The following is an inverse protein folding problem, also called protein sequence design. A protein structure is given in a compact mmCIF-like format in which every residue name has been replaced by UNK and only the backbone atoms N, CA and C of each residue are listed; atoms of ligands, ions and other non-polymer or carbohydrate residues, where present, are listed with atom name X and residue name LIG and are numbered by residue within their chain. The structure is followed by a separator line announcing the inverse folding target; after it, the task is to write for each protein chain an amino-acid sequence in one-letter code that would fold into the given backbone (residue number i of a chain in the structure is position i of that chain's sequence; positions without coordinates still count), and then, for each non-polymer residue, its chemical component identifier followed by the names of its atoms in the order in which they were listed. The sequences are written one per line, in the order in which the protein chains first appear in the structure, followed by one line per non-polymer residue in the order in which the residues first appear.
data_IF_631936198002
#
_entry.id   IF_631936198002
#
_cell.length_a   1.000
_cell.length_b   1.000
_cell.length_c   1.000
_cell.angle_alpha   90.00
_cell.angle_beta   90.00
_cell.angle_gamma   90.00
#
_symmetry.space_group_name_H-M   'P 1'
#
loop_
_entity.id
_entity.type
_entity.pdbx_description
1 polymer ?
#
# COMPACT_ATOMS: atom_id res chain seq x y z
N UNK A 1 21.55 -9.21 17.88
CA UNK A 1 20.87 -8.48 16.56
C UNK A 1 20.19 -7.51 17.97
N UNK A 2 19.55 -6.59 17.21
CA UNK A 2 18.63 -5.66 17.83
C UNK A 2 17.23 -6.17 17.38
N UNK A 3 16.50 -5.88 18.47
CA UNK A 3 14.76 -6.32 18.21
C UNK A 3 13.80 -5.72 16.96
N UNK A 4 14.38 -4.81 16.36
CA UNK A 4 14.14 -4.24 14.89
C UNK A 4 14.65 -5.17 14.01
N UNK A 5 15.97 -6.28 14.12
CA UNK A 5 16.24 -6.71 13.14
C UNK A 5 15.44 -7.96 13.49
N UNK A 6 15.39 -8.46 14.16
CA UNK A 6 14.15 -9.90 14.18
C UNK A 6 13.09 -9.43 13.71
N UNK A 7 12.22 -7.98 14.06
CA UNK A 7 11.14 -8.19 13.10
C UNK A 7 11.19 -8.18 11.73
N UNK A 8 12.23 -7.40 11.26
CA UNK A 8 12.60 -7.66 9.93
C UNK A 8 13.04 -8.68 9.13
N UNK A 9 13.43 -9.71 10.06
CA UNK A 9 14.05 -10.90 9.35
C UNK A 9 12.41 -11.61 9.14
N UNK A 10 11.96 -11.39 10.44
CA UNK A 10 10.37 -12.40 10.54
C UNK A 10 9.54 -11.93 9.03
N UNK A 11 9.34 -10.37 9.25
CA UNK A 11 8.72 -9.73 8.33
C UNK A 11 8.95 -10.28 6.94
N UNK A 12 10.16 -10.41 6.69
CA UNK A 12 10.56 -10.82 5.24
C UNK A 12 10.19 -12.04 4.95
N UNK A 13 10.53 -13.43 6.00
CA UNK A 13 9.91 -14.36 5.72
C UNK A 13 8.62 -14.91 5.50
N UNK A 14 7.62 -13.67 6.62
CA UNK A 14 6.28 -13.61 6.07
C UNK A 14 6.10 -13.51 4.90
N UNK A 15 6.45 -11.98 4.34
CA UNK A 15 5.77 -11.28 3.19
C UNK A 15 6.80 -11.81 1.94
N UNK A 16 7.40 -12.60 1.64
CA UNK A 16 8.15 -13.25 0.51
C UNK A 16 7.32 -14.05 0.32
N UNK A 17 6.93 -14.32 -1.05
CA UNK A 17 6.21 -15.58 -1.17
C UNK A 17 6.62 -16.60 -2.42
N UNK A 18 6.70 -17.94 -1.98
CA UNK A 18 7.08 -18.61 -3.40
C UNK A 18 6.20 -18.58 -4.45
N UNK A 19 6.17 -18.26 -5.79
CA UNK A 19 5.52 -18.50 -6.92
C UNK A 19 5.52 -20.23 -7.39
N UNK A 20 4.33 -20.28 -8.30
CA UNK A 20 3.97 -21.67 -8.84
C UNK A 20 5.46 -22.18 -9.96
N UNK A 21 6.35 -21.33 -10.34
CA UNK A 21 7.95 -21.58 -11.53
C UNK A 21 9.37 -21.45 -9.87
N UNK A 22 8.77 -21.65 -9.02
CA UNK A 22 9.55 -21.90 -7.57
C UNK A 22 10.81 -20.06 -7.45
N UNK A 23 10.31 -19.79 -8.13
CA UNK A 23 10.53 -18.10 -8.27
C UNK A 23 10.26 -17.68 -6.68
N UNK A 24 11.04 -16.43 -5.73
CA UNK A 24 10.43 -15.78 -5.09
C UNK A 24 9.43 -14.81 -5.54
N UNK A 25 8.27 -14.72 -5.14
CA UNK A 25 7.67 -12.99 -5.30
C UNK A 25 7.91 -12.19 -3.91
N UNK A 26 9.07 -11.18 -4.12
CA UNK A 26 9.28 -10.16 -3.31
C UNK A 26 8.32 -8.85 -3.26
N UNK A 27 7.38 -8.58 -3.81
CA UNK A 27 6.42 -7.27 -4.18
C UNK A 27 5.93 -6.70 -3.18
N UNK A 28 5.59 -7.86 -2.06
CA UNK A 28 5.43 -7.43 -0.94
C UNK A 28 6.73 -6.59 0.63
N UNK A 29 7.15 -7.36 0.33
CA UNK A 29 8.71 -7.32 0.76
C UNK A 29 9.43 -5.65 0.78
N UNK A 30 8.94 -5.81 -1.10
CA UNK A 30 9.69 -4.26 -1.15
C UNK A 30 8.43 -3.38 -1.43
N UNK A 31 7.24 -3.33 -1.09
CA UNK A 31 6.46 -2.33 -0.55
C UNK A 31 6.70 -2.31 0.92
N UNK A 32 6.88 -3.18 1.30
CA UNK A 32 6.92 -2.96 3.11
C UNK A 32 8.21 -2.31 3.33
N UNK A 33 8.85 -2.12 2.15
CA UNK A 33 10.24 -1.55 2.76
C UNK A 33 10.18 0.19 2.41
N UNK A 34 9.17 0.69 0.95
CA UNK A 34 8.37 1.89 0.71
C UNK A 34 7.72 2.28 1.71
N UNK A 35 6.94 1.51 2.82
CA UNK A 35 6.19 1.90 3.84
C UNK A 35 6.88 2.70 4.70
N UNK A 36 7.99 1.73 5.62
CA UNK A 36 8.74 2.08 6.06
C UNK A 36 9.48 3.20 6.21
N UNK A 37 9.99 3.60 4.69
CA UNK A 37 10.91 4.86 4.58
C UNK A 37 9.37 5.80 4.31
N UNK A 38 8.39 5.75 4.09
CA UNK A 38 7.25 6.81 3.99
C UNK A 38 6.84 7.03 5.21
N UNK A 39 6.38 6.24 6.12
CA UNK A 39 6.42 6.66 7.78
C UNK A 39 7.60 7.20 8.38
N UNK A 40 8.91 6.77 8.39
CA UNK A 40 9.75 7.71 8.59
C UNK A 40 9.81 9.18 8.40
N UNK A 41 9.70 9.81 6.74
CA UNK A 41 9.33 10.85 6.14
C UNK A 41 8.03 11.61 7.04
N UNK A 42 7.04 11.09 6.86
CA UNK A 42 5.70 11.33 7.48
C UNK A 42 6.09 11.90 9.31
N UNK A 43 6.79 10.97 9.69
CA UNK A 43 6.94 11.61 11.21
C UNK A 43 7.72 12.40 11.37
N UNK A 44 7.88 13.39 10.45
CA UNK A 44 8.68 14.68 10.14
C UNK A 44 7.85 15.83 9.99
N UNK A 45 6.89 15.48 9.41
CA UNK A 45 5.63 16.45 9.11
C UNK A 45 5.64 17.41 10.08
N UNK A 46 5.31 18.67 9.83
CA UNK A 46 4.97 19.92 11.03
C UNK A 46 3.92 19.80 11.49
N UNK A 47 2.94 19.10 11.32
CA UNK A 47 1.81 18.95 11.99
C UNK A 47 1.70 17.71 13.15
N UNK A 48 2.48 16.84 13.19
CA UNK A 48 3.12 16.37 14.17
C UNK A 48 3.94 16.81 15.18
N UNK A 49 4.83 17.46 14.99
CA UNK A 49 5.75 18.44 15.83
C UNK A 49 4.57 19.48 16.97
N UNK A 50 3.60 19.80 16.31
CA UNK A 50 2.74 20.86 17.11
C UNK A 50 2.13 20.25 18.34
N UNK A 51 1.67 18.93 17.80
CA UNK A 51 1.02 18.26 18.75
C UNK A 51 1.80 18.20 20.48
N UNK A 52 3.20 17.64 20.06
CA UNK A 52 3.85 17.55 20.74
C UNK A 52 3.69 16.00 21.19
N UNK A 53 2.76 14.89 20.73
CA UNK A 53 2.67 13.54 20.95
C UNK A 53 4.03 12.87 20.58
N UNK A 54 4.38 12.21 21.47
CA UNK A 54 5.72 10.94 21.85
C UNK A 54 5.38 9.87 20.82
N UNK A 55 5.63 9.96 19.44
CA UNK A 55 5.46 8.47 18.96
C UNK A 55 6.11 7.16 18.92
N UNK A 56 6.02 6.50 19.13
CA UNK A 56 6.43 5.06 19.22
C UNK A 56 7.00 4.49 18.33
N UNK A 57 8.33 4.60 17.36
CA UNK A 57 8.59 4.48 16.54
C UNK A 57 9.23 3.00 16.51
N UNK A 58 9.23 1.78 17.22
CA UNK A 58 9.55 0.73 17.33
C UNK A 58 8.29 0.33 16.96
N UNK A 59 7.01 0.34 17.21
CA UNK A 59 6.25 -0.08 17.42
C UNK A 59 5.42 0.25 15.87
N UNK A 60 4.98 1.54 15.30
CA UNK A 60 5.08 1.89 14.39
C UNK A 60 5.99 0.98 13.33
N UNK A 61 7.15 1.00 13.59
CA UNK A 61 8.38 0.79 12.08
C UNK A 61 7.67 -1.27 11.75
N UNK A 62 7.41 -1.71 13.40
CA UNK A 62 6.96 -3.28 13.25
C UNK A 62 5.50 -3.04 12.83
N UNK A 63 4.80 -2.82 12.98
CA UNK A 63 3.80 -2.38 12.56
C UNK A 63 3.44 -2.52 11.12
N UNK A 64 4.22 -1.62 10.62
CA UNK A 64 4.79 -0.97 8.64
C UNK A 64 4.97 -2.71 8.19
N UNK A 65 5.72 -2.73 9.22
CA UNK A 65 6.86 -4.21 7.76
C UNK A 65 5.78 -5.55 8.20
N UNK A 66 4.60 -5.70 9.21
CA UNK A 66 3.34 -6.35 9.59
C UNK A 66 2.15 -6.41 8.48
N UNK A 67 2.15 -4.75 8.39
CA UNK A 67 0.87 -4.55 8.08
C UNK A 67 0.05 -5.55 6.57
N UNK A 68 1.30 -5.73 5.36
CA UNK A 68 0.22 -6.76 4.90
C UNK A 68 0.85 -7.86 4.67
N UNK A 69 0.96 -8.57 5.92
CA UNK A 69 1.25 -9.99 6.40
C UNK A 69 -0.45 -10.89 6.13
N UNK A 70 -0.93 -10.21 6.30
CA UNK A 70 -2.93 -10.91 6.82
C UNK A 70 -2.88 -10.77 4.72
N UNK A 71 -2.00 -10.16 3.72
CA UNK A 71 -2.39 -10.61 2.18
C UNK A 71 -1.77 -11.58 1.78
N UNK A 72 -0.13 -11.91 2.63
CA UNK A 72 0.77 -12.99 2.39
C UNK A 72 0.45 -13.87 2.58
N UNK A 73 -0.29 -14.21 3.57
CA UNK A 73 -0.99 -15.43 4.26
C UNK A 73 -1.96 -15.75 2.83
N UNK A 74 -3.06 -14.62 2.70
CA UNK A 74 -3.82 -15.12 1.52
C UNK A 74 -3.61 -15.54 0.45
N UNK A 75 -2.35 -14.96 -0.03
CA UNK A 75 -2.15 -15.64 -1.38
C UNK A 75 -1.09 -16.85 -1.16
N UNK A 76 -0.74 -17.11 0.11
CA UNK A 76 -0.09 -18.23 -0.16
C UNK A 76 -1.02 -19.44 -0.01
N UNK A 77 -2.16 -18.95 0.31
CA UNK A 77 -3.53 -20.33 0.82
C UNK A 77 -4.70 -20.51 -0.49
N UNK A 78 -4.43 -18.90 -1.01
CA UNK A 78 -5.62 -19.21 -2.67
C UNK A 78 -4.45 -19.85 -3.21
N UNK A 79 -3.92 -20.83 -3.80
CA UNK A 79 -3.32 -21.77 -4.60
C UNK A 79 -4.40 -21.11 -5.55
N UNK A 80 -3.95 -20.60 -6.60
CA UNK A 80 -5.23 -20.11 -8.32
C UNK A 80 -5.95 -19.30 -8.26
N UNK A 81 -5.67 -18.20 -8.76
CA UNK A 81 -7.08 -17.30 -9.37
C UNK A 81 -7.72 -17.02 -8.75
N UNK A 82 -7.84 -15.66 -8.29
CA UNK A 82 -8.99 -14.41 -8.18
C UNK A 82 -8.19 -13.78 -7.10
N UNK A 83 -7.53 -13.03 -7.50
CA UNK A 83 -7.46 -11.18 -6.96
C UNK A 83 -8.47 -10.69 -7.38
N UNK A 84 -9.52 -10.73 -7.18
CA UNK A 84 -10.36 -10.83 -7.85
C UNK A 84 -10.75 -8.44 -7.52
N UNK A 85 -10.72 -7.92 -8.32
CA UNK A 85 -10.80 -6.44 -8.28
C UNK A 85 -12.01 -5.82 -7.35
N UNK A 86 -12.89 -6.41 -6.77
CA UNK A 86 -13.54 -6.70 -5.38
C UNK A 86 -13.49 -7.18 -4.29
N UNK A 87 -12.51 -8.05 -4.00
CA UNK A 87 -12.67 -8.55 -2.83
C UNK A 87 -11.78 -7.90 -1.70
N UNK A 88 -11.36 -6.75 -2.00
CA UNK A 88 -10.35 -5.51 -1.24
C UNK A 88 -11.26 -4.57 -0.71
N UNK A 89 -12.71 -4.85 -0.37
CA UNK A 89 -13.56 -4.75 0.62
C UNK A 89 -13.21 -5.44 2.05
N UNK A 90 -12.09 -5.62 2.52
CA UNK A 90 -11.83 -5.47 3.59
C UNK A 90 -11.58 -5.75 5.02
N UNK A 91 -12.65 -6.16 5.00
CA UNK A 91 -12.93 -7.47 6.27
C UNK A 91 -11.91 -8.20 6.74
N UNK A 92 -11.17 -8.02 7.29
CA UNK A 92 -10.22 -8.64 8.11
C UNK A 92 -8.76 -9.11 7.82
N UNK A 93 -8.48 -8.31 6.93
CA UNK A 93 -6.58 -8.34 6.47
C UNK A 93 -6.29 -7.75 7.50
N UNK A 94 -6.43 -6.41 7.71
CA UNK A 94 -5.56 -6.16 9.07
C UNK A 94 -5.73 -7.10 10.53
N UNK A 95 -7.10 -7.43 10.87
CA UNK A 95 -6.60 -8.49 11.64
C UNK A 95 -6.18 -9.69 11.60
N UNK A 96 -6.09 -10.45 10.54
CA UNK A 96 -5.27 -11.58 10.13
C UNK A 96 -4.04 -11.14 9.99
N UNK A 97 -3.26 -9.41 9.78
CA UNK A 97 -1.87 -8.73 9.96
C UNK A 97 -1.90 -8.91 11.23
N UNK A 98 -2.42 -8.36 12.11
CA UNK A 98 -2.63 -8.56 13.70
C UNK A 98 -2.30 -9.87 14.48
N UNK A 99 -3.19 -10.72 13.92
CA UNK A 99 -2.74 -12.44 14.55
C UNK A 99 -1.63 -13.09 14.06
N UNK A 100 -0.76 -12.60 13.01
CA UNK A 100 0.41 -12.85 12.50
C UNK A 100 1.52 -12.18 13.65
N UNK A 101 1.11 -11.15 13.37
CA UNK A 101 1.93 -10.61 14.83
C UNK A 101 2.01 -10.99 15.93
N UNK A 102 1.30 -11.12 16.64
CA UNK A 102 1.11 -12.07 17.51
C UNK A 102 1.60 -13.77 17.29
N UNK A 103 1.62 -14.36 16.52
CA UNK A 103 2.44 -15.49 16.23
C UNK A 103 3.91 -15.51 16.08
N UNK A 104 4.39 -14.43 15.69
CA UNK A 104 5.59 -14.72 14.97
C UNK A 104 6.65 -13.71 15.78
N UNK A 105 6.04 -12.49 16.48
CA UNK A 105 6.59 -11.92 17.70
C UNK A 105 6.21 -12.38 18.74
N UNK A 106 5.22 -12.59 19.47
CA UNK A 106 4.79 -13.08 20.26
C UNK A 106 6.00 -13.78 21.16
N UNK A 107 6.95 -14.69 20.74
CA UNK A 107 8.10 -15.27 21.57
C UNK A 107 9.75 -14.12 21.63
N UNK A 108 9.46 -13.55 21.15
CA UNK A 108 10.77 -12.30 20.83
C UNK A 108 10.72 -10.93 20.76
N UNK A 109 9.72 -10.57 21.44
CA UNK A 109 9.18 -9.52 21.95
C UNK A 109 8.69 -9.12 23.43
N UNK A 110 8.66 -8.66 24.02
CA UNK A 110 7.23 -8.47 25.08
C UNK A 110 6.18 -7.80 24.40
N UNK A 111 4.90 -8.52 25.30
CA UNK A 111 3.76 -9.21 24.76
C UNK A 111 3.13 -7.49 24.88
N UNK A 112 3.45 -6.62 25.38
CA UNK A 112 2.88 -5.02 25.73
C UNK A 112 3.13 -4.71 24.23
N UNK A 113 4.44 -4.95 23.83
CA UNK A 113 4.45 -4.15 22.87
C UNK A 113 3.98 -5.04 21.40
N UNK A 114 4.28 -6.30 21.41
CA UNK A 114 3.25 -6.85 20.66
C UNK A 114 2.09 -6.67 20.34
N UNK A 115 0.76 -6.39 21.39
CA UNK A 115 -0.38 -5.84 21.64
C UNK A 115 -0.67 -4.29 20.68
N UNK A 116 0.52 -3.32 21.37
CA UNK A 116 0.50 -2.29 20.77
C UNK A 116 0.83 -2.43 19.16
N UNK A 117 1.62 -2.79 18.51
CA UNK A 117 1.78 -3.37 17.04
C UNK A 117 0.63 -3.87 16.50
N UNK A 118 -0.02 -4.76 17.07
CA UNK A 118 -1.05 -5.29 16.49
C UNK A 118 -2.39 -4.49 16.56
N UNK A 119 -2.64 -3.36 17.68
CA UNK A 119 -3.30 -1.99 17.53
C UNK A 119 -3.20 -0.96 16.42
N UNK A 120 -2.31 -0.40 16.56
CA UNK A 120 -1.29 0.11 14.67
C UNK A 120 -1.73 -0.03 13.70
N UNK A 121 -1.79 -1.92 13.32
CA UNK A 121 -2.44 -2.28 12.30
C UNK A 121 -3.54 -1.97 11.87
N UNK A 122 -4.30 -2.66 13.20
CA UNK A 122 -5.94 -2.50 12.91
C UNK A 122 -6.33 -1.26 12.98
N UNK A 123 -5.95 -0.10 13.79
CA UNK A 123 -6.55 1.14 13.65
C UNK A 123 -6.10 1.70 12.47
N UNK A 124 -5.22 1.31 11.93
CA UNK A 124 -4.68 2.20 10.55
C UNK A 124 -5.71 2.30 9.73
N UNK A 125 -6.94 0.73 9.63
CA UNK A 125 -8.05 0.52 8.85
C UNK A 125 -8.77 1.93 9.34
N UNK A 126 -9.04 2.17 10.50
CA UNK A 126 -9.99 2.97 11.32
C UNK A 126 -9.63 4.40 10.72
N UNK A 127 -10.56 5.10 9.85
CA UNK A 127 -11.17 6.48 9.98
C UNK A 127 -11.19 7.05 10.71
N UNK A 128 -11.41 6.92 12.12
CA UNK A 128 -11.53 7.64 13.40
C UNK A 128 -10.45 7.61 14.11
N UNK A 129 -9.86 6.68 13.79
CA UNK A 129 -8.81 6.74 15.05
C UNK A 129 -7.96 7.92 14.78
N UNK A 130 -7.23 8.31 16.49
CA UNK A 130 -6.71 9.30 16.73
C UNK A 130 -5.55 9.12 17.18
N UNK A 131 -4.82 7.42 16.63
CA UNK A 131 -3.68 7.08 17.26
C UNK A 131 -2.59 7.86 15.95
N UNK A 132 -1.98 8.85 16.94
CA UNK A 132 -0.91 8.89 16.00
C UNK A 132 -0.20 8.06 14.96
N UNK A 133 0.51 6.93 15.12
CA UNK A 133 1.22 5.79 14.46
C UNK A 133 -0.24 5.22 13.90
N UNK A 134 -1.23 5.09 14.35
CA UNK A 134 -2.35 4.22 13.55
C UNK A 134 -2.70 5.85 11.93
N UNK A 135 -2.77 6.84 12.11
CA UNK A 135 -2.66 7.46 11.19
C UNK A 135 -1.64 7.58 10.10
N UNK A 136 -0.31 7.52 10.60
CA UNK A 136 0.92 7.75 10.38
C UNK A 136 1.12 6.39 8.99
N UNK A 137 0.47 5.50 9.81
CA UNK A 137 0.48 4.28 9.21
C UNK A 137 -0.49 4.55 7.72
N UNK A 138 -1.71 4.84 7.92
CA UNK A 138 -2.98 4.72 6.85
C UNK A 138 -2.27 6.01 6.19
N UNK A 139 -2.06 6.77 6.62
CA UNK A 139 -1.38 7.95 5.10
C UNK A 139 -0.03 7.40 4.55
N UNK A 140 0.73 6.41 5.02
CA UNK A 140 2.09 5.73 4.21
C UNK A 140 1.49 4.85 4.03
N UNK A 141 0.28 4.12 3.73
CA UNK A 141 -0.27 3.04 3.05
C UNK A 141 -1.25 3.76 1.80
N UNK A 142 -1.93 4.44 1.59
CA UNK A 142 -2.86 5.50 1.16
C UNK A 142 -1.66 6.04 -0.08
N UNK A 143 -0.77 6.87 0.59
CA UNK A 143 0.31 7.14 -0.60
C UNK A 143 1.17 6.51 -1.22
N UNK A 144 1.38 5.05 -0.98
CA UNK A 144 2.24 4.06 -1.47
C UNK A 144 0.96 4.00 -2.81
N UNK A 145 0.09 3.71 -2.13
CA UNK A 145 -1.32 3.05 -3.45
C UNK A 145 -1.77 4.11 -4.57
N UNK A 146 -1.31 5.71 -4.22
CA UNK A 146 -1.02 6.68 -5.23
C UNK A 146 -0.01 7.16 -6.35
N UNK A 147 0.08 7.88 -7.33
CA UNK A 147 0.93 7.88 -7.97
C UNK A 147 1.41 6.23 -8.63
N UNK A 148 2.35 6.60 -9.35
CA UNK A 148 2.63 5.72 -10.18
C UNK A 148 3.38 3.89 -10.08
N UNK A 149 3.51 3.68 -8.77
CA UNK A 149 4.08 2.43 -8.05
C UNK A 149 2.52 2.26 -7.66
N UNK A 150 1.47 3.23 -6.99
CA UNK A 150 -0.19 2.74 -7.18
C UNK A 150 -0.75 1.89 -8.04
N UNK A 151 -0.07 2.75 -9.85
CA UNK A 151 -0.72 2.31 -10.88
C UNK A 151 0.08 0.76 -11.13
N UNK A 152 1.20 0.54 -10.45
CA UNK A 152 2.56 -0.62 -11.03
C UNK A 152 1.60 -1.61 -10.48
N UNK A 153 1.41 -1.59 -9.80
CA UNK A 153 0.57 -2.60 -7.86
C UNK A 153 -0.48 -2.81 -8.73
N UNK A 154 -1.61 -1.86 -8.80
CA UNK A 154 -3.14 -2.38 -9.99
C UNK A 154 -2.34 -3.03 -11.08
N UNK A 155 -1.55 -2.57 -11.99
CA UNK A 155 -1.24 -2.98 -13.36
C UNK A 155 -0.70 -4.83 -12.84
N UNK A 156 -0.06 -5.03 -11.68
CA UNK A 156 0.75 -6.30 -11.53
C UNK A 156 -0.69 -7.23 -11.27
N UNK A 157 -1.69 -6.61 -10.32
CA UNK A 157 -2.95 -7.22 -10.29
C UNK A 157 -3.59 -7.51 -11.20
N UNK A 158 -3.80 -6.73 -12.36
CA UNK A 158 -4.33 -7.22 -13.59
C UNK A 158 -3.82 -8.30 -14.46
N UNK A 159 -2.39 -8.30 -14.43
CA UNK A 159 -1.70 -9.15 -15.18
C UNK A 159 -1.44 -10.87 -14.67
N UNK A 160 -1.30 -11.08 -13.40
CA UNK A 160 -1.72 -11.96 -12.37
C UNK A 160 -3.39 -12.88 -12.81
N UNK A 161 -4.13 -11.44 -12.78
CA UNK A 161 -5.45 -12.36 -12.98
C UNK A 161 -5.57 -12.21 -14.89
N UNK A 162 -4.70 -12.55 -15.16
CA UNK A 162 -5.17 -12.37 -16.79
C UNK A 162 -5.77 -11.29 -17.93
N UNK A 163 -5.58 -10.29 -17.17
CA UNK A 163 -5.98 -9.05 -17.83
C UNK A 163 -5.06 -8.06 -18.32
N UNK A 164 -4.87 -7.31 -19.62
CA UNK A 164 -4.37 -6.56 -20.50
C UNK A 164 -4.27 -5.00 -20.17
N UNK A 165 -3.20 -4.60 -20.51
CA UNK A 165 -3.77 -2.55 -20.61
C UNK A 165 -5.22 -2.50 -20.93
N UNK A 166 -5.28 -3.05 -22.01
CA UNK A 166 -7.01 -2.82 -22.59
C UNK A 166 -8.45 -3.04 -21.55
N UNK A 167 -8.00 -3.67 -20.45
CA UNK A 167 -9.16 -3.82 -19.23
C UNK A 167 -8.94 -2.61 -18.29
N UNK A 168 -7.61 -2.49 -18.20
CA UNK A 168 -7.04 -1.24 -17.07
C UNK A 168 -7.80 0.11 -17.63
N UNK A 169 -7.32 0.66 -18.68
CA UNK A 169 -7.83 1.37 -19.09
C UNK A 169 -9.40 2.22 -18.97
N UNK A 170 -10.15 1.39 -19.06
CA UNK A 170 -11.53 1.41 -18.79
C UNK A 170 -11.87 1.59 -17.34
N UNK A 171 -11.15 0.64 -16.52
CA UNK A 171 -11.29 0.53 -14.85
C UNK A 171 -10.77 2.07 -14.52
N UNK A 172 -9.55 2.39 -14.88
CA UNK A 172 -9.07 3.54 -14.48
C UNK A 172 -10.13 4.95 -14.89
N UNK A 173 -10.68 5.23 -16.32
CA UNK A 173 -11.34 5.49 -16.64
C UNK A 173 -12.90 6.26 -15.81
N UNK A 174 -13.22 4.77 -15.67
CA UNK A 174 -14.12 4.59 -14.07
C UNK A 174 -13.74 5.35 -13.09
N UNK A 175 -12.79 5.03 -12.46
CA UNK A 175 -12.77 6.01 -11.37
C UNK A 175 -12.18 7.65 -11.62
N UNK A 176 -12.16 7.96 -12.60
CA UNK A 176 -11.95 9.06 -12.58
C UNK A 176 -13.84 10.05 -12.52
N UNK A 177 -14.33 8.89 -13.60
CA UNK A 177 -15.79 9.55 -13.54
C UNK A 177 -16.75 9.76 -12.44
N UNK A 178 -16.72 8.41 -11.61
CA UNK A 178 -17.13 8.03 -10.09
C UNK A 178 -16.23 9.39 -9.05
N UNK A 179 -14.97 10.04 -9.62
CA UNK A 179 -14.71 10.43 -8.70
C UNK A 179 -13.99 10.11 -7.60
N UNK A 180 -13.76 8.95 -7.59
CA UNK A 180 -12.78 7.97 -6.66
C UNK A 180 -11.69 8.76 -6.35
N UNK A 181 -11.09 9.02 -7.06
CA UNK A 181 -9.48 9.70 -6.12
C UNK A 181 -9.93 11.09 -5.72
N UNK A 182 -10.96 11.99 -5.74
CA UNK A 182 -11.22 13.26 -4.96
C UNK A 182 -11.57 12.62 -3.87
N UNK A 183 -12.45 11.28 -3.72
CA UNK A 183 -13.07 11.14 -2.54
C UNK A 183 -12.07 10.37 -1.28
N UNK A 184 -11.00 9.77 -2.25
CA UNK A 184 -9.68 9.08 -1.41
C UNK A 184 -8.98 10.18 -0.99
N UNK A 185 -8.66 11.32 -1.70
CA UNK A 185 -8.10 12.61 -1.05
C UNK A 185 -8.57 13.39 0.08
N UNK A 186 -10.02 13.40 -0.12
CA UNK A 186 -10.38 14.44 1.26
C UNK A 186 -10.61 13.42 2.34
N UNK A 187 -11.17 11.80 1.92
CA UNK A 187 -10.92 11.18 3.16
C UNK A 187 -10.31 10.17 3.89
N UNK A 188 -9.37 9.98 3.26
CA UNK A 188 -8.27 8.91 3.47
C UNK A 188 -7.16 9.61 4.11
N UNK A 189 -6.59 10.94 3.76
CA UNK A 189 -5.75 11.23 4.13
C UNK A 189 -5.86 11.93 5.64
N UNK A 190 -4.70 12.28 6.61
CA UNK A 190 -4.90 12.43 8.30
C UNK A 190 -4.04 14.01 7.99
N UNK A 191 -3.07 13.95 7.68
CA UNK A 191 -2.12 15.04 7.62
C UNK A 191 -2.10 15.78 5.93
N UNK A 192 -2.29 16.63 5.98
CA UNK A 192 -2.54 17.95 5.05
C UNK A 192 -1.18 17.79 4.32
N UNK A 193 -0.05 17.59 4.65
CA UNK A 193 1.25 18.17 4.17
C UNK A 193 1.36 16.78 3.26
N UNK A 194 0.72 15.62 3.53
CA UNK A 194 0.73 14.02 2.89
C UNK A 194 0.05 14.09 1.61
N UNK A 195 -1.31 14.97 2.10
CA UNK A 195 -2.38 14.95 1.04
C UNK A 195 -2.07 15.54 0.15
N UNK A 196 -1.12 17.02 -0.05
CA UNK A 196 -1.08 17.48 -1.03
C UNK A 196 0.09 16.83 -2.04
N UNK A 197 0.94 16.22 -1.50
CA UNK A 197 1.83 15.02 -1.90
C UNK A 197 1.25 14.28 -2.37
N UNK A 198 0.39 13.93 -2.07
CA UNK A 198 -0.61 12.70 -2.73
C UNK A 198 -1.36 13.69 -3.93
N UNK A 199 -2.02 14.67 -4.11
CA UNK A 199 -2.30 15.02 -4.96
C UNK A 199 -1.57 15.39 -6.14
N UNK A 200 -0.20 15.85 -5.95
CA UNK A 200 0.86 15.81 -6.97
C UNK A 200 1.06 14.27 -7.62
N UNK A 201 1.33 13.50 -6.87
CA UNK A 201 1.37 11.84 -7.62
C UNK A 201 0.31 11.60 -7.92
N UNK A 202 -1.02 11.84 -7.39
CA UNK A 202 -2.19 11.39 -8.51
C UNK A 202 -2.12 12.29 -10.28
N UNK A 203 -1.93 13.88 -9.92
CA UNK A 203 -1.61 14.12 -11.33
C UNK A 203 -0.42 14.01 -11.92
N UNK A 204 0.51 13.33 -11.66
CA UNK A 204 1.93 12.56 -12.38
C UNK A 204 1.34 10.81 -12.67
N UNK A 205 -0.28 10.22 -11.83
CA UNK A 205 -0.53 9.67 -12.33
C UNK A 205 -1.63 9.69 -13.85
N UNK A 206 -2.51 10.45 -13.68
CA UNK A 206 -3.12 10.98 -14.80
C UNK A 206 -2.32 11.06 -15.41
N UNK A 207 -1.52 12.03 -16.07
CA UNK A 207 -0.18 12.02 -16.91
C UNK A 207 0.05 10.66 -17.65
N UNK A 208 0.62 9.95 -16.74
CA UNK A 208 1.27 8.46 -17.62
C UNK A 208 -0.23 7.66 -18.15
N UNK A 209 -1.37 7.53 -17.27
CA UNK A 209 -2.39 7.49 -17.78
C UNK A 209 -3.36 7.59 -19.11
N UNK A 210 -2.77 9.05 -19.41
CA UNK A 210 -3.23 9.44 -20.61
C UNK A 210 -2.28 9.02 -21.91
N UNK A 211 -0.95 9.06 -21.40
CA UNK A 211 -0.01 8.28 -22.65
C UNK A 211 0.13 7.09 -23.06
N UNK A 212 0.05 6.29 -21.91
CA UNK A 212 -0.91 4.82 -22.37
C UNK A 212 -1.98 4.64 -22.86
N UNK A 213 -3.00 5.53 -22.97
CA UNK A 213 -3.91 5.72 -23.51
C UNK A 213 -3.93 5.85 -24.75
N UNK A 214 -2.96 7.07 -25.08
CA UNK A 214 -2.50 7.29 -26.74
C UNK A 214 -1.69 6.07 -27.33
N UNK A 215 -1.07 5.48 -26.62
CA UNK A 215 0.40 4.70 -26.98
C UNK A 215 -1.01 3.17 -27.36
N UNK A 216 -1.61 2.83 -26.72
CA UNK A 216 -2.46 1.44 -26.34
C UNK A 216 -3.86 1.73 -28.11
N UNK A 217 -4.37 3.04 -28.18
CA UNK A 217 -4.55 3.10 -29.10
C UNK A 217 -3.88 3.25 -30.59
N UNK A 218 -2.63 3.37 -30.84
CA UNK A 218 -1.63 3.99 -31.44
C UNK A 218 -2.02 5.41 -31.84
N UNK A 219 -2.77 6.26 -31.20
CA UNK A 219 -3.30 7.56 -31.67
C UNK A 219 -1.69 8.40 -32.27
N UNK A 220 -1.03 8.29 -31.50
CA UNK A 220 0.56 8.87 -31.70
C UNK A 220 1.24 8.87 -33.35
N UNK A 221 0.90 7.19 -33.80
CA UNK A 221 1.21 6.88 -35.09
C UNK A 221 0.29 7.83 -36.00
N UNK A 222 -0.89 7.86 -35.56
CA UNK A 222 -2.32 8.36 -36.43
C UNK A 222 -1.74 9.73 -36.50
N UNK A 223 -1.41 10.66 -35.69
CA UNK A 223 -1.15 12.00 -35.57
C UNK A 223 0.18 12.16 -36.42
N UNK A 224 1.04 10.89 -36.14
CA UNK A 224 2.23 11.13 -37.39
C UNK A 224 2.15 11.22 -38.34
N UNK A 225 1.41 9.79 -39.40
CA UNK A 225 0.81 9.92 -40.09
C UNK A 225 0.19 11.26 -40.63
N UNK A 226 -0.47 11.71 -40.08
CA UNK A 226 -1.48 12.99 -40.21
C UNK A 226 -0.47 14.66 -40.14
N UNK A 227 1.04 14.45 -40.03
CA UNK A 227 1.39 15.44 -40.42
C UNK A 227 0.87 16.24 -39.15
N UNK A 228 0.58 15.92 -37.94
CA UNK A 228 0.53 16.42 -36.63
C UNK A 228 1.36 16.71 -35.38
N UNK A 229 2.39 16.05 -35.56
CA UNK A 229 3.53 15.57 -35.20
C UNK A 229 4.65 17.07 -35.02
#
# INVERSE_FOLDING_TARGET
MSEIDVVKELARETLVIPTQAAYLDNFLWDRAKRLVRNVEHICQVPELGMTGTTIDRFCLTAATYFSDAGIAVRLKTNQAGMLSASDNNGDGVLDFSAQIVEEKLGEHIDGLRVRNISRVITESGNHFSKMPEAMILSDARNLDDMGTVGIFSEFRRYVVGGKSVSDLLPAWEKKIDYRYWQARLEKSFRFESVRKLAEQRLNTAEYFMNQLKIENNANDIAELLAGKL
#
